data_IF_748631855515
#
_entry.id   IF_748631855515
#
_cell.length_a   1.000
_cell.length_b   1.000
_cell.length_c   1.000
_cell.angle_alpha   90.00
_cell.angle_beta   90.00
_cell.angle_gamma   90.00
#
_symmetry.space_group_name_H-M   'P 1'
#
loop_
_entity.id
_entity.type
_entity.pdbx_description
1 polymer ?
#
# COMPACT_ATOMS: atom_id res chain seq x y z
N UNK A 1 9.76 9.56 10.84
CA UNK A 1 9.72 9.05 9.57
C UNK A 1 9.10 8.12 8.96
N UNK A 2 8.67 7.44 7.87
CA UNK A 2 8.34 5.96 7.68
C UNK A 2 8.84 5.89 6.55
N UNK A 3 9.08 4.46 6.28
CA UNK A 3 9.23 3.38 5.34
C UNK A 3 8.48 2.35 4.81
N UNK A 4 8.10 2.42 3.51
CA UNK A 4 7.08 2.00 3.18
C UNK A 4 7.96 0.71 1.89
N UNK A 5 7.76 -0.04 1.95
CA UNK A 5 8.56 -0.99 1.84
C UNK A 5 8.07 -1.66 -0.05
N UNK A 6 6.94 -1.37 0.43
CA UNK A 6 5.86 -1.86 -1.14
C UNK A 6 6.10 -1.02 -1.91
N UNK A 7 6.58 -0.21 -2.22
CA UNK A 7 7.10 0.88 -3.20
C UNK A 7 8.24 0.85 -3.93
N UNK A 8 9.61 -0.43 -3.31
CA UNK A 8 10.40 -0.66 -3.54
C UNK A 8 11.38 0.89 -3.81
N UNK A 9 11.11 1.89 -3.48
CA UNK A 9 11.86 2.90 -2.69
C UNK A 9 12.01 3.31 -1.67
N UNK A 10 13.01 4.22 -1.00
CA UNK A 10 13.05 4.22 0.55
C UNK A 10 12.90 6.27 -0.29
N UNK A 11 11.88 6.43 1.23
CA UNK A 11 11.61 7.76 1.20
C UNK A 11 12.38 8.18 2.81
N UNK A 12 12.85 9.18 2.62
CA UNK A 12 13.35 9.44 4.12
C UNK A 12 12.53 11.18 4.10
N UNK A 13 11.50 11.53 3.69
CA UNK A 13 10.98 12.63 3.81
C UNK A 13 9.55 12.81 4.66
N UNK A 14 9.43 13.74 5.39
CA UNK A 14 8.23 13.94 6.20
C UNK A 14 7.03 13.92 5.72
N UNK A 15 6.66 13.48 4.41
CA UNK A 15 5.63 13.35 3.36
C UNK A 15 4.48 12.13 3.62
N UNK A 16 3.41 12.79 3.56
CA UNK A 16 1.96 11.47 4.33
C UNK A 16 2.28 10.13 3.21
N UNK A 17 2.28 9.37 3.91
CA UNK A 17 2.11 7.75 3.18
C UNK A 17 1.52 7.68 1.84
N UNK A 18 2.79 7.26 1.11
CA UNK A 18 2.10 7.21 -0.34
C UNK A 18 1.11 5.95 -0.87
N UNK A 19 -0.06 6.30 -1.55
CA UNK A 19 -0.56 5.27 -2.20
C UNK A 19 0.31 4.13 -2.35
N UNK A 20 -0.05 3.23 -2.29
CA UNK A 20 0.23 1.48 -2.72
C UNK A 20 0.08 0.99 -3.97
N UNK A 21 1.54 0.67 -4.66
CA UNK A 21 1.24 0.36 -6.19
C UNK A 21 -0.12 -0.89 -5.97
N UNK A 22 -0.89 -0.17 -6.88
CA UNK A 22 -1.83 -1.73 -7.09
C UNK A 22 -1.11 -2.92 -7.91
N UNK A 23 0.10 -3.33 -7.87
CA UNK A 23 0.69 -4.77 -7.92
C UNK A 23 -0.01 -5.31 -6.83
N UNK A 24 0.70 -4.17 -5.75
CA UNK A 24 0.74 -5.61 -4.48
C UNK A 24 -1.38 -5.71 -3.81
N UNK A 25 -1.92 -5.18 -4.49
CA UNK A 25 -3.51 -5.14 -4.26
C UNK A 25 -3.99 -6.58 -5.26
N UNK A 26 -2.81 -6.25 -6.43
CA UNK A 26 -3.51 -7.55 -7.26
C UNK A 26 -2.90 -8.80 -6.79
N UNK A 27 -1.71 -8.86 -6.33
CA UNK A 27 -1.05 -10.28 -5.97
C UNK A 27 -2.39 -10.28 -4.42
N UNK A 28 -2.79 -9.62 -3.41
CA UNK A 28 -3.46 -10.17 -2.64
C UNK A 28 -4.78 -10.67 -3.35
N UNK A 29 -5.77 -9.98 -4.64
CA UNK A 29 -6.35 -10.64 -5.09
C UNK A 29 -6.83 -11.70 -5.73
N UNK A 30 -5.60 -12.04 -6.21
CA UNK A 30 -4.91 -13.28 -6.94
C UNK A 30 -4.05 -14.19 -6.06
N UNK A 31 -4.50 -13.93 -5.20
CA UNK A 31 -3.61 -15.01 -4.02
C UNK A 31 -4.77 -16.21 -3.79
N UNK A 32 -4.35 -17.62 -3.88
CA UNK A 32 -5.46 -18.15 -3.52
C UNK A 32 -6.13 -18.44 -2.48
N UNK A 33 -5.39 -18.02 -0.97
CA UNK A 33 -5.72 -17.64 0.20
C UNK A 33 -5.22 -16.31 0.17
N UNK A 34 -6.68 -15.24 0.96
CA UNK A 34 -6.43 -14.41 1.13
C UNK A 34 -5.43 -14.21 2.39
N UNK A 35 -4.02 -13.63 2.16
CA UNK A 35 -3.30 -13.02 3.35
C UNK A 35 -3.27 -12.00 3.96
N UNK A 36 -3.21 -12.34 5.51
CA UNK A 36 -3.53 -11.19 6.47
C UNK A 36 -2.21 -10.46 6.05
N UNK A 37 -2.29 -9.31 6.26
CA UNK A 37 -2.08 -7.82 6.28
C UNK A 37 -1.56 -6.98 7.14
N UNK A 38 0.28 -7.46 7.76
CA UNK A 38 0.45 -6.51 9.42
C UNK A 38 0.98 -5.17 9.03
N UNK A 39 -0.32 -3.86 9.25
CA UNK A 39 0.79 -2.89 9.14
C UNK A 39 1.67 -2.55 9.98
N UNK A 40 3.09 -2.47 9.65
CA UNK A 40 4.00 -1.70 9.82
C UNK A 40 5.06 -0.52 9.96
N UNK A 41 5.21 0.20 10.73
CA UNK A 41 5.54 1.58 10.37
C UNK A 41 6.87 1.79 11.16
N UNK A 42 7.86 2.28 11.01
CA UNK A 42 9.30 2.77 11.50
C UNK A 42 9.80 3.93 11.32
N UNK A 43 10.80 4.03 12.47
CA UNK A 43 10.99 5.75 12.29
C UNK A 43 12.44 5.48 13.04
N UNK A 44 13.45 6.73 12.92
CA UNK A 44 14.62 7.14 13.54
C UNK A 44 15.87 6.36 12.22
N UNK A 45 15.19 5.37 11.75
CA UNK A 45 16.68 4.97 10.24
C UNK A 45 17.28 5.72 9.50
N UNK A 46 16.19 7.29 9.24
CA UNK A 46 17.26 7.99 8.98
C UNK A 46 18.37 9.11 9.64
N UNK A 47 18.45 8.91 11.20
CA UNK A 47 19.53 8.73 11.62
C UNK A 47 20.26 8.06 11.57
N UNK A 48 19.94 6.79 11.57
CA UNK A 48 21.51 5.47 11.29
C UNK A 48 21.83 5.85 9.91
N UNK A 49 21.25 6.16 8.97
CA UNK A 49 22.06 5.97 7.67
C UNK A 49 21.06 7.48 6.81
N UNK A 50 21.24 8.64 7.03
CA UNK A 50 20.71 9.61 6.58
C UNK A 50 21.06 9.36 5.21
N UNK A 51 20.28 9.96 3.84
CA UNK A 51 20.21 10.29 2.23
C UNK A 51 21.47 11.68 2.44
N UNK A 52 21.52 12.19 3.19
CA UNK A 52 22.28 13.58 3.27
C UNK A 52 23.36 13.56 4.92
N UNK A 53 24.13 13.27 4.73
CA UNK A 53 25.22 13.25 5.56
C UNK A 53 25.83 15.13 5.43
N UNK A 54 27.68 13.95 5.00
CA UNK A 54 28.42 15.07 5.11
C UNK A 54 28.81 15.17 3.33
N UNK A 55 28.76 16.32 2.82
CA UNK A 55 28.83 17.02 1.61
C UNK A 55 27.55 16.10 0.65
N UNK A 56 26.96 16.03 0.85
CA UNK A 56 25.29 15.55 0.42
C UNK A 56 25.47 13.87 0.26
N UNK A 57 26.46 12.97 0.76
CA UNK A 57 26.86 11.90 0.36
C UNK A 57 26.03 11.10 1.49
N UNK A 58 25.63 9.71 1.62
CA UNK A 58 25.27 8.76 2.11
C UNK A 58 26.35 8.58 3.47
N UNK A 59 26.59 8.11 4.62
CA UNK A 59 27.46 7.61 5.79
C UNK A 59 28.26 6.25 4.62
N UNK A 60 29.33 6.06 4.85
CA UNK A 60 29.67 4.69 4.83
C UNK A 60 29.41 3.59 5.36
N UNK A 61 28.90 3.91 6.54
CA UNK A 61 28.44 3.21 8.07
C UNK A 61 27.46 3.60 8.68
N UNK A 62 26.37 2.81 9.37
CA UNK A 62 25.12 3.73 10.15
C UNK A 62 26.17 4.57 11.04
N UNK A 63 25.26 5.02 11.80
CA UNK A 63 25.84 6.23 13.06
C UNK A 63 25.03 5.21 13.91
N UNK A 64 26.07 5.27 15.09
CA UNK A 64 25.83 4.54 16.14
C UNK A 64 24.84 5.41 17.15
N UNK A 65 24.20 4.69 18.49
CA UNK A 65 23.88 5.10 19.19
C UNK A 65 22.64 6.11 18.78
N UNK A 66 21.67 5.80 17.32
CA UNK A 66 20.67 6.37 17.41
C UNK A 66 19.21 5.73 17.74
N UNK A 67 17.97 6.01 18.24
CA UNK A 67 16.89 5.75 18.67
C UNK A 67 16.08 5.40 17.52
N UNK A 68 15.53 4.03 16.89
CA UNK A 68 15.08 3.43 16.27
C UNK A 68 13.26 2.89 17.05
N UNK A 69 12.42 3.69 16.04
CA UNK A 69 11.27 2.94 16.84
C UNK A 69 10.29 2.40 15.69
N UNK A 70 9.48 0.85 15.90
CA UNK A 70 8.49 0.46 15.12
C UNK A 70 7.42 0.00 16.00
N UNK A 71 6.41 0.55 15.41
CA UNK A 71 5.15 0.31 15.38
C UNK A 71 4.64 -0.56 15.10
N UNK A 72 3.62 -1.49 15.09
CA UNK A 72 3.04 -1.98 14.45
C UNK A 72 1.37 -2.48 14.67
N UNK A 73 0.83 -2.22 13.60
CA UNK A 73 -0.85 -2.13 13.50
C UNK A 73 -1.74 -3.18 13.94
N UNK A 74 -2.92 -2.83 13.97
CA UNK A 74 -3.73 -4.41 14.02
C UNK A 74 -3.44 -5.17 12.63
N UNK A 75 -3.58 -6.37 12.61
CA UNK A 75 -3.51 -7.06 11.40
C UNK A 75 -4.57 -6.61 10.53
N UNK A 76 -4.67 -6.72 9.10
CA UNK A 76 -5.76 -6.81 8.11
C UNK A 76 -6.40 -8.08 7.54
N UNK A 77 -7.64 -7.82 7.85
CA UNK A 77 -8.21 -9.09 6.74
C UNK A 77 -8.86 -8.89 5.67
N UNK A 78 -8.63 -8.81 4.30
CA UNK A 78 -9.56 -9.02 3.42
C UNK A 78 -10.57 -10.12 2.98
N UNK A 79 -11.71 -9.65 3.29
CA UNK A 79 -13.10 -10.43 2.62
C UNK A 79 -13.39 -10.03 0.79
N UNK A 80 -12.39 -10.52 0.35
CA UNK A 80 -11.86 -10.65 -1.18
C UNK A 80 -13.69 -10.77 -2.06
N UNK A 81 -14.31 -11.76 -1.99
CA UNK A 81 -15.55 -12.04 -1.83
C UNK A 81 -16.58 -10.67 -2.39
N UNK A 82 -16.66 -10.11 -1.13
CA UNK A 82 -17.44 -9.07 -0.62
C UNK A 82 -16.83 -7.80 -0.89
N UNK A 83 -16.14 -7.66 -1.14
CA UNK A 83 -15.03 -6.54 -1.58
C UNK A 83 -15.44 -6.65 -3.23
N UNK A 84 -15.64 -7.70 -3.76
CA UNK A 84 -15.32 -8.07 -5.16
C UNK A 84 -17.14 -7.58 -6.24
N UNK A 85 -17.86 -8.16 -5.17
CA UNK A 85 -19.57 -8.17 -5.26
C UNK A 85 -20.12 -6.72 -5.09
N UNK A 86 -19.28 -5.78 -4.18
CA UNK A 86 -19.06 -4.30 -3.56
C UNK A 86 -18.69 -3.55 -5.36
N UNK A 87 -17.27 -4.03 -5.75
CA UNK A 87 -16.34 -3.11 -7.23
C UNK A 87 -17.68 -3.21 -8.17
N UNK A 88 -18.06 -4.79 -8.44
CA UNK A 88 -19.35 -4.97 -9.05
C UNK A 88 -20.39 -3.60 -8.69
N UNK A 89 -20.88 -3.70 -8.09
CA UNK A 89 -22.14 -2.57 -7.74
C UNK A 89 -22.04 -1.66 -7.90
N UNK A 90 -20.49 -1.16 -8.03
CA UNK A 90 -20.24 0.13 -8.18
C UNK A 90 -19.90 0.52 -9.68
N UNK A 91 -19.06 -0.88 -10.30
CA UNK A 91 -18.75 -0.10 -11.73
C UNK A 91 -20.17 -0.01 -12.59
N UNK A 92 -21.29 -0.55 -12.21
CA UNK A 92 -22.19 -0.78 -12.83
C UNK A 92 -23.12 0.65 -12.66
N UNK A 93 -22.89 1.45 -11.76
CA UNK A 93 -23.69 2.67 -11.15
C UNK A 93 -22.74 3.93 -11.80
N UNK A 94 -21.68 3.44 -12.50
CA UNK A 94 -20.62 4.92 -12.88
C UNK A 94 -20.31 4.24 -14.23
N UNK A 95 -21.21 5.08 -14.74
CA UNK A 95 -20.72 5.42 -16.43
C UNK A 95 -19.33 5.87 -16.84
N UNK A 96 -18.74 6.62 -15.80
CA UNK A 96 -17.40 6.93 -15.36
C UNK A 96 -15.68 6.73 -15.93
N UNK A 97 -16.13 5.53 -15.71
CA UNK A 97 -15.57 3.91 -16.05
C UNK A 97 -15.49 3.38 -17.29
N UNK A 98 -16.15 3.86 -17.80
CA UNK A 98 -16.55 3.06 -19.14
C UNK A 98 -15.50 3.69 -20.30
N UNK A 99 -15.05 4.35 -20.48
CA UNK A 99 -14.19 5.20 -21.67
C UNK A 99 -12.60 5.41 -21.32
N UNK A 100 -11.72 4.29 -20.37
CA UNK A 100 -10.02 4.07 -20.88
C UNK A 100 -9.86 2.52 -21.10
N UNK A 101 -9.74 3.37 -22.71
CA UNK A 101 -8.98 1.70 -24.40
C UNK A 101 -8.69 1.44 -22.92
N UNK A 102 -8.50 -0.14 -23.38
CA UNK A 102 -7.81 -1.43 -23.09
C UNK A 102 -6.58 -1.47 -23.53
N UNK A 103 -5.71 -1.59 -22.63
CA UNK A 103 -4.04 -1.93 -22.86
C UNK A 103 -3.33 -2.51 -21.85
N UNK A 104 -3.55 -3.88 -21.25
CA UNK A 104 -2.46 -4.18 -20.84
C UNK A 104 -2.60 -4.64 -19.73
N UNK A 105 -4.23 -4.87 -18.84
CA UNK A 105 -4.67 -5.22 -17.54
C UNK A 105 -5.12 -6.15 -17.52
N UNK A 106 -4.20 -7.31 -16.60
CA UNK A 106 -3.90 -8.56 -16.20
C UNK A 106 -5.92 -9.25 -15.69
N UNK A 107 -6.40 -9.92 -16.98
CA UNK A 107 -7.50 -10.53 -16.77
C UNK A 107 -7.82 -11.48 -15.28
N UNK A 108 -8.36 -10.85 -14.66
CA UNK A 108 -8.67 -11.97 -13.33
C UNK A 108 -10.00 -12.65 -14.01
N UNK A 109 -9.40 -14.22 -14.44
CA UNK A 109 -10.43 -14.72 -14.75
C UNK A 109 -10.13 -15.76 -13.36
N UNK A 110 -11.12 -15.78 -12.23
CA UNK A 110 -11.82 -16.93 -10.92
C UNK A 110 -12.76 -17.21 -11.18
N UNK A 111 -12.46 -18.42 -11.25
CA UNK A 111 -14.10 -19.04 -11.34
C UNK A 111 -14.23 -18.93 -12.35
N UNK A 112 -14.67 -18.30 -13.55
CA UNK A 112 -15.21 -18.50 -14.26
C UNK A 112 -16.16 -16.98 -14.42
N UNK A 113 -16.48 -16.35 -13.75
CA UNK A 113 -16.64 -15.15 -13.74
C UNK A 113 -15.68 -13.93 -14.07
N UNK A 114 -15.79 -13.21 -14.97
CA UNK A 114 -15.01 -12.57 -15.69
C UNK A 114 -15.21 -10.77 -14.65
N UNK A 115 -14.46 -10.83 -14.13
CA UNK A 115 -14.49 -9.22 -13.74
C UNK A 115 -14.37 -7.89 -14.73
N UNK A 116 -15.30 -7.33 -15.34
CA UNK A 116 -15.33 -5.96 -15.55
C UNK A 116 -13.88 -5.01 -15.17
N UNK A 117 -13.25 -4.68 -16.11
CA UNK A 117 -11.85 -3.58 -15.92
C UNK A 117 -12.32 -2.63 -14.76
N UNK A 118 -13.35 -2.13 -14.81
CA UNK A 118 -13.82 -1.19 -14.18
C UNK A 118 -14.23 -1.43 -12.31
N UNK A 119 -14.80 -2.66 -12.84
CA UNK A 119 -14.83 -3.25 -11.43
C UNK A 119 -13.52 -3.59 -10.23
N UNK A 120 -12.49 -4.12 -11.48
CA UNK A 120 -11.01 -4.50 -11.55
C UNK A 120 -10.23 -3.27 -10.93
N UNK A 121 -10.36 -2.36 -11.62
CA UNK A 121 -10.25 -1.00 -10.85
C UNK A 121 -10.41 -0.33 -9.30
N UNK A 122 -11.68 -0.48 -9.61
CA UNK A 122 -12.60 -0.54 -8.54
C UNK A 122 -11.90 -0.90 -6.89
N UNK A 123 -11.58 -2.24 -7.25
CA UNK A 123 -11.41 -3.00 -6.37
C UNK A 123 -9.88 -2.91 -5.63
N UNK A 124 -9.18 -2.98 -6.65
CA UNK A 124 -8.17 -2.70 -6.55
C UNK A 124 -7.64 -1.13 -5.89
N UNK A 125 -8.56 -0.23 -6.21
CA UNK A 125 -8.33 1.59 -5.37
C UNK A 125 -8.87 0.91 -4.31
N UNK A 126 -9.84 0.04 -3.88
CA UNK A 126 -10.48 0.40 -2.48
C UNK A 126 -9.56 -0.59 -1.48
N UNK A 127 -8.87 -1.53 -1.76
CA UNK A 127 -7.82 -2.21 -1.02
C UNK A 127 -6.63 -1.52 -0.85
N UNK A 128 -6.36 -0.74 -1.91
CA UNK A 128 -5.07 0.12 -1.82
C UNK A 128 -5.15 1.28 -0.73
N UNK A 129 -6.63 1.63 -1.12
CA UNK A 129 -6.95 3.00 0.13
C UNK A 129 -7.07 2.80 1.30
N UNK A 130 -7.95 1.49 1.79
CA UNK A 130 -7.89 1.28 3.26
C UNK A 130 -6.41 0.42 3.87
N UNK A 131 -5.33 -0.02 3.07
CA UNK A 131 -3.88 -0.09 3.57
C UNK A 131 -3.72 0.85 3.34
N UNK A 132 -3.59 2.51 2.60
CA UNK A 132 -3.07 3.63 3.33
C UNK A 132 -3.63 4.21 4.33
N UNK A 133 -4.73 4.47 4.53
CA UNK A 133 -5.53 4.82 5.50
C UNK A 133 -4.72 4.22 7.22
N UNK A 134 -4.63 3.08 6.83
CA UNK A 134 -4.48 2.36 8.49
C UNK A 134 -2.92 2.58 8.40
N UNK A 135 -2.03 2.82 7.89
CA UNK A 135 -0.81 2.96 7.60
C UNK A 135 -0.67 4.15 7.97
N UNK A 136 -1.43 5.30 7.22
CA UNK A 136 -1.04 6.68 7.52
C UNK A 136 -1.78 6.91 9.04
N UNK A 137 -2.91 6.20 9.75
CA UNK A 137 -3.45 6.25 11.17
C UNK A 137 -2.33 5.96 11.99
N UNK A 138 -1.57 4.86 11.98
CA UNK A 138 -0.23 4.43 12.78
C UNK A 138 0.85 5.34 12.58
N UNK A 139 0.68 6.29 11.60
CA UNK A 139 1.71 7.05 11.72
C UNK A 139 1.06 8.25 12.27
N UNK A 140 0.20 8.21 12.07
CA UNK A 140 0.03 9.95 12.91
C UNK A 140 0.08 9.80 14.42
N UNK A 141 -0.23 8.25 15.01
CA UNK A 141 0.04 7.56 16.22
C UNK A 141 1.60 7.92 16.90
N UNK A 142 2.29 7.35 16.00
CA UNK A 142 3.86 7.36 16.02
C UNK A 142 4.20 9.14 16.19
N UNK A 143 3.53 9.72 16.08
CA UNK A 143 4.21 11.25 15.63
C UNK A 143 3.49 12.05 17.43
N UNK A 144 2.29 11.31 17.52
CA UNK A 144 2.01 11.81 19.14
C UNK A 144 2.41 11.19 19.87
N UNK A 145 3.59 10.06 19.98
CA UNK A 145 3.79 9.41 21.32
C UNK A 145 5.73 9.79 21.08
#
# INVERSE_FOLDING_TARGET
MFKQWSLGKVSQEDAPIRRLKWGTASLIVRAHLTPIVLPMVHSGFEEVMPEKFFLDRRPPFPLCNKKIRIMIGQPLEFDIPKMRQLAISKSRGDHLFSSTTSRGWPVISSHGLDLDEAAQRCLYSTISQQKQTVMEELRSLAKSS
#
